data_IF_139449692160
#
_entry.id   IF_139449692160
#
_cell.length_a   1.000
_cell.length_b   1.000
_cell.length_c   1.000
_cell.angle_alpha   90.00
_cell.angle_beta   90.00
_cell.angle_gamma   90.00
#
_symmetry.space_group_name_H-M   'P 1'
#
loop_
_entity.id
_entity.type
_entity.pdbx_description
1 polymer ?
#
# COMPACT_ATOMS: atom_id res chain seq x y z
N UNK A 1 0.10 -7.00 -16.95
CA UNK A 1 1.12 -7.04 -16.50
C UNK A 1 2.31 -7.63 -16.73
N UNK A 2 2.59 -8.48 -18.28
CA UNK A 2 3.45 -8.46 -18.53
C UNK A 2 3.96 -9.83 -18.20
N UNK A 3 3.17 -10.71 -17.45
CA UNK A 3 3.60 -12.20 -16.64
C UNK A 3 4.54 -11.94 -15.61
N UNK A 4 4.71 -10.74 -14.86
CA UNK A 4 5.70 -10.45 -13.71
C UNK A 4 4.53 -9.29 -12.73
N UNK A 5 4.20 -9.87 -11.62
CA UNK A 5 4.09 -8.48 -10.75
C UNK A 5 4.19 -8.62 -9.68
N UNK A 6 3.96 -7.77 -8.50
CA UNK A 6 4.59 -7.88 -7.41
C UNK A 6 3.87 -7.64 -6.41
N UNK A 7 2.43 -7.05 -6.99
CA UNK A 7 0.93 -7.15 -6.56
C UNK A 7 0.28 -7.80 -7.46
N UNK A 8 -0.98 -8.22 -7.07
CA UNK A 8 -2.31 -8.77 -7.66
C UNK A 8 -2.15 -10.38 -9.14
N UNK A 9 -0.98 -10.64 -8.78
CA UNK A 9 -0.23 -12.14 -10.07
C UNK A 9 -0.85 -13.28 -9.49
N UNK A 10 -1.50 -13.34 -8.77
CA UNK A 10 -2.50 -14.55 -8.34
C UNK A 10 -3.55 -14.72 -9.28
N UNK A 11 -3.70 -15.73 -9.83
CA UNK A 11 -4.63 -16.17 -10.41
C UNK A 11 -4.94 -17.78 -9.82
N UNK A 12 -6.34 -18.13 -9.63
CA UNK A 12 -6.73 -19.16 -8.50
C UNK A 12 -8.06 -19.80 -8.99
N UNK A 13 -8.56 -20.49 -9.11
CA UNK A 13 -9.76 -21.22 -8.21
C UNK A 13 -10.37 -21.53 -7.33
N UNK A 14 -11.62 -21.58 -7.00
CA UNK A 14 -12.38 -21.73 -5.56
C UNK A 14 -11.51 -22.88 -4.78
N UNK A 15 -11.54 -23.80 -5.55
CA UNK A 15 -10.59 -25.40 -4.94
C UNK A 15 -9.34 -25.05 -4.96
N UNK A 16 -8.59 -24.46 -5.69
CA UNK A 16 -7.44 -24.21 -5.31
C UNK A 16 -7.26 -23.40 -3.77
N UNK A 17 -7.83 -22.39 -3.83
CA UNK A 17 -7.74 -21.49 -2.68
C UNK A 17 -8.64 -22.47 -1.23
N UNK A 18 -9.65 -23.11 -1.62
CA UNK A 18 -9.47 -23.73 -0.56
C UNK A 18 -8.98 -24.94 -0.26
N UNK A 19 -8.11 -25.64 -1.17
CA UNK A 19 -7.05 -26.50 -0.86
C UNK A 19 -6.12 -25.71 0.11
N UNK A 20 -5.74 -24.50 -0.41
CA UNK A 20 -4.65 -23.71 0.35
C UNK A 20 -5.39 -23.09 2.17
N UNK A 21 -6.38 -23.15 2.30
CA UNK A 21 -7.32 -22.42 3.18
C UNK A 21 -7.34 -23.85 4.19
N UNK A 22 -7.72 -24.81 3.72
CA UNK A 22 -7.42 -26.38 4.63
C UNK A 22 -6.07 -26.33 5.14
N UNK A 23 -5.32 -26.26 4.43
CA UNK A 23 -3.34 -26.63 4.79
C UNK A 23 -3.51 -25.91 5.95
N UNK A 24 -3.59 -24.22 5.74
CA UNK A 24 -3.72 -23.16 7.03
C UNK A 24 -4.47 -23.64 8.59
N UNK A 25 -5.56 -24.26 7.87
CA UNK A 25 -7.04 -24.56 9.33
C UNK A 25 -6.05 -26.16 9.91
N UNK A 26 -5.39 -26.58 9.31
CA UNK A 26 -4.57 -27.65 9.41
C UNK A 26 -3.15 -27.88 9.86
N UNK A 27 -3.05 -26.68 10.20
CA UNK A 27 -0.93 -26.35 10.98
C UNK A 27 -0.24 -26.47 9.60
N UNK A 28 -0.98 -26.17 8.50
CA UNK A 28 0.48 -26.16 7.05
C UNK A 28 0.90 -28.03 6.88
N UNK A 29 -0.82 -28.80 6.79
CA UNK A 29 -0.85 -29.78 6.89
C UNK A 29 -1.71 -29.66 5.08
N UNK A 30 -1.40 -30.23 4.20
CA UNK A 30 -2.96 -30.80 3.10
C UNK A 30 -2.55 -32.16 2.94
N UNK A 31 -3.84 -32.83 2.76
CA UNK A 31 -3.68 -34.27 2.20
C UNK A 31 -3.09 -35.59 2.60
N UNK A 32 -3.04 -35.38 3.91
CA UNK A 32 -1.59 -35.84 4.78
C UNK A 32 -0.04 -35.27 4.84
N UNK A 33 0.30 -34.37 3.90
CA UNK A 33 1.71 -33.82 3.72
C UNK A 33 1.65 -32.94 4.63
N UNK A 34 3.12 -32.75 4.90
CA UNK A 34 3.59 -31.30 5.68
C UNK A 34 3.99 -30.25 4.56
N UNK A 35 3.30 -29.69 4.44
CA UNK A 35 3.52 -28.18 3.48
C UNK A 35 4.78 -26.88 4.15
N UNK A 36 3.67 -26.60 5.03
CA UNK A 36 4.04 -25.24 6.13
C UNK A 36 5.12 -25.97 6.91
N UNK A 37 6.58 -25.45 7.78
CA UNK A 37 7.15 -26.21 9.06
C UNK A 37 5.92 -25.81 10.16
N UNK A 38 6.00 -26.38 11.36
CA UNK A 38 5.37 -26.05 12.61
C UNK A 38 5.38 -24.96 13.05
N UNK A 39 4.74 -24.49 13.75
CA UNK A 39 4.85 -22.63 13.75
C UNK A 39 4.37 -21.35 13.14
N UNK A 40 4.69 -22.63 11.46
CA UNK A 40 4.68 -20.90 10.79
C UNK A 40 3.09 -20.33 10.32
N UNK A 41 2.22 -20.95 10.62
CA UNK A 41 0.33 -20.59 10.95
C UNK A 41 0.45 -19.61 11.83
N UNK A 42 0.44 -20.19 13.16
CA UNK A 42 1.33 -19.47 14.36
C UNK A 42 1.58 -18.29 13.94
N UNK A 43 2.56 -18.00 13.10
CA UNK A 43 3.51 -16.67 12.15
C UNK A 43 2.23 -16.09 11.76
N UNK A 44 1.69 -16.57 10.69
CA UNK A 44 0.87 -15.82 9.85
C UNK A 44 -0.19 -14.92 10.87
N UNK A 45 -0.26 -15.53 11.69
CA UNK A 45 -1.94 -14.81 13.08
C UNK A 45 -0.84 -14.02 14.14
N UNK A 46 0.42 -13.68 14.14
CA UNK A 46 0.92 -12.85 15.44
C UNK A 46 0.72 -11.62 14.60
N UNK A 47 0.18 -10.51 15.02
CA UNK A 47 0.01 -9.38 14.31
C UNK A 47 1.67 -8.78 14.29
N UNK A 48 1.74 -8.14 13.31
CA UNK A 48 2.79 -7.47 12.80
C UNK A 48 2.79 -6.04 12.85
N UNK A 49 1.80 -5.21 12.80
CA UNK A 49 1.62 -4.09 12.59
C UNK A 49 -0.17 -3.48 13.01
N UNK A 50 -0.30 -2.19 13.61
CA UNK A 50 -1.56 -1.58 13.87
C UNK A 50 -1.71 -0.57 12.57
N UNK A 51 -3.07 -0.59 12.00
CA UNK A 51 -2.83 0.68 10.96
C UNK A 51 -3.27 1.67 12.07
N UNK A 52 -3.52 3.16 11.50
CA UNK A 52 -4.38 4.12 12.31
C UNK A 52 -5.51 4.26 13.05
N UNK A 53 -6.53 3.36 12.54
CA UNK A 53 -7.52 2.90 12.98
C UNK A 53 -7.64 1.84 14.09
N UNK A 54 -6.31 1.44 14.19
CA UNK A 54 -6.17 0.34 15.39
C UNK A 54 -6.71 -1.02 15.05
N UNK A 55 -6.31 -1.41 12.84
CA UNK A 55 -6.34 -2.56 12.87
C UNK A 55 -5.69 -2.99 12.73
N UNK A 56 -5.33 -4.61 13.16
CA UNK A 56 -3.97 -5.52 12.84
C UNK A 56 -3.57 -5.94 11.78
N UNK A 57 -2.85 -5.79 11.06
CA UNK A 57 -2.24 -6.81 10.29
C UNK A 57 -0.96 -7.59 10.73
N UNK A 58 -0.92 -8.93 9.68
CA UNK A 58 0.00 -9.52 9.74
C UNK A 58 1.22 -9.51 8.86
N UNK A 59 2.08 -10.59 8.18
CA UNK A 59 2.67 -10.38 7.23
C UNK A 59 2.01 -10.97 6.29
N UNK A 60 1.11 -10.14 5.75
CA UNK A 60 0.39 -10.36 4.47
C UNK A 60 -1.21 -10.08 4.40
N UNK A 61 -1.74 -10.32 5.80
CA UNK A 61 -3.24 -10.55 6.12
C UNK A 61 -3.70 -9.21 6.95
N UNK A 62 -5.40 -8.85 6.82
CA UNK A 62 -5.59 -8.29 7.64
C UNK A 62 -6.30 -9.11 9.03
N UNK A 63 -6.23 -8.71 10.12
CA UNK A 63 -6.54 -9.62 10.90
C UNK A 63 -8.18 -9.06 11.62
N UNK A 64 -9.47 -9.96 11.08
CA UNK A 64 -10.54 -10.04 11.14
C UNK A 64 -11.39 -10.27 12.48
N UNK A 65 -12.67 -10.18 13.10
CA UNK A 65 -13.16 -11.07 14.00
C UNK A 65 -13.71 -12.59 13.74
N UNK A 66 -13.74 -13.32 14.44
CA UNK A 66 -14.36 -14.59 13.79
C UNK A 66 -15.42 -14.67 13.13
N UNK A 67 -15.68 -15.62 12.12
CA UNK A 67 -16.83 -16.06 11.39
C UNK A 67 -17.72 -16.77 12.43
N UNK A 68 -18.29 -16.08 12.86
CA UNK A 68 -19.16 -16.18 14.31
C UNK A 68 -20.45 -15.48 14.45
N UNK A 69 -21.79 -16.47 15.07
CA UNK A 69 -23.09 -15.34 15.18
C UNK A 69 -23.31 -14.38 15.80
N UNK A 70 -21.68 -14.05 16.74
CA UNK A 70 -21.55 -12.71 17.43
C UNK A 70 -20.27 -12.09 17.27
N UNK A 71 -19.94 -12.16 15.86
CA UNK A 71 -19.21 -11.50 15.18
C UNK A 71 -18.70 -9.94 15.31
N UNK A 72 -19.94 -9.73 15.52
CA UNK A 72 -19.92 -8.26 15.54
C UNK A 72 -19.62 -7.45 17.00
N UNK A 73 -19.70 -8.32 17.55
CA UNK A 73 -19.30 -8.03 19.52
C UNK A 73 -17.99 -8.69 19.58
N UNK A 74 -17.25 -9.21 18.87
CA UNK A 74 -15.67 -9.71 18.80
C UNK A 74 -14.50 -9.34 18.36
N UNK A 75 -13.23 -8.91 19.08
CA UNK A 75 -12.03 -8.10 18.61
C UNK A 75 -11.80 -8.34 17.41
N UNK A 76 -11.10 -8.34 16.68
CA UNK A 76 -10.61 -8.48 15.53
C UNK A 76 -9.23 -9.55 15.70
N UNK A 77 -9.69 -10.30 15.91
CA UNK A 77 -8.60 -11.52 16.27
C UNK A 77 -9.40 -12.62 15.84
N UNK A 78 -8.39 -13.77 14.87
CA UNK A 78 -8.40 -15.09 14.71
C UNK A 78 -8.76 -15.41 12.56
N UNK A 79 -9.56 -14.50 12.61
CA UNK A 79 -10.04 -14.68 11.39
C UNK A 79 -8.79 -13.76 10.60
N UNK A 80 -7.99 -14.52 9.73
CA UNK A 80 -7.22 -13.94 8.47
C UNK A 80 -7.53 -13.62 7.05
N UNK A 81 -7.86 -11.84 6.50
CA UNK A 81 -8.65 -11.63 5.54
C UNK A 81 -7.99 -11.05 4.39
N UNK A 82 -7.89 -11.28 3.20
CA UNK A 82 -7.46 -10.54 2.23
C UNK A 82 -8.45 -9.93 1.10
N UNK A 83 -8.19 -8.91 0.75
CA UNK A 83 -9.51 -8.39 -0.06
C UNK A 83 -8.41 -8.63 -1.57
N UNK A 84 -8.94 -8.65 -2.87
CA UNK A 84 -8.99 -8.04 -3.97
C UNK A 84 -9.23 -6.95 -4.42
N UNK A 85 -8.66 -5.90 -5.67
CA UNK A 85 -8.96 -5.02 -5.59
C UNK A 85 -10.20 -5.47 -6.94
N UNK A 86 -10.33 -6.40 -7.22
CA UNK A 86 -11.23 -7.11 -8.45
C UNK A 86 -12.57 -7.29 -7.89
N UNK A 87 -12.31 -7.00 -6.65
CA UNK A 87 -14.05 -7.63 -6.02
C UNK A 87 -13.62 -9.10 -5.40
N UNK A 88 -12.50 -9.31 -5.28
CA UNK A 88 -12.41 -10.47 -4.60
C UNK A 88 -12.03 -10.82 -3.12
N UNK A 89 -12.83 -11.84 -2.20
CA UNK A 89 -12.04 -11.94 -0.99
C UNK A 89 -11.89 -13.25 -0.51
N UNK A 90 -11.27 -13.58 0.71
CA UNK A 90 -10.55 -14.65 1.32
C UNK A 90 -10.30 -14.26 2.69
N UNK A 91 -11.45 -15.01 3.37
CA UNK A 91 -10.96 -15.10 5.01
C UNK A 91 -10.91 -16.71 5.56
N UNK A 92 -10.41 -16.80 6.59
CA UNK A 92 -9.76 -18.23 6.91
C UNK A 92 -9.74 -17.77 8.38
N UNK A 93 -10.76 -18.34 8.95
CA UNK A 93 -10.86 -18.29 10.49
C UNK A 93 -10.28 -19.57 11.12
N UNK A 94 -9.44 -18.84 12.11
CA UNK A 94 -8.34 -20.19 12.49
C UNK A 94 -9.38 -20.42 13.97
N UNK A 95 -9.99 -19.71 14.58
CA UNK A 95 -10.94 -19.89 15.87
C UNK A 95 -11.87 -20.54 15.44
N UNK A 96 -12.47 -20.68 14.85
CA UNK A 96 -14.04 -21.14 14.40
C UNK A 96 -13.72 -22.43 12.95
N UNK A 97 -12.45 -22.75 12.54
CA UNK A 97 -11.92 -23.95 12.04
C UNK A 97 -12.56 -23.55 10.22
N UNK A 98 -12.88 -22.33 9.79
CA UNK A 98 -13.80 -22.49 8.58
C UNK A 98 -12.81 -21.06 7.95
N UNK A 99 -13.52 -21.12 6.42
CA UNK A 99 -12.99 -20.42 5.40
C UNK A 99 -14.14 -19.37 4.64
N UNK A 100 -14.25 -18.48 4.08
CA UNK A 100 -15.01 -17.86 3.22
C UNK A 100 -14.48 -17.73 1.78
N UNK A 101 -14.69 -17.78 1.12
CA UNK A 101 -14.39 -17.14 -0.56
C UNK A 101 -15.11 -17.07 -1.49
N UNK A 102 -14.51 -15.43 -1.72
CA UNK A 102 -15.53 -14.63 -2.91
C UNK A 102 -15.32 -14.76 -3.88
N UNK A 103 -15.07 -14.82 -5.11
CA UNK A 103 -14.49 -14.86 -6.00
C UNK A 103 -16.06 -13.91 -7.13
N UNK A 104 -15.56 -12.39 -7.45
CA UNK A 104 -16.00 -11.95 -8.19
C UNK A 104 -15.46 -10.72 -8.90
N UNK A 105 -15.49 -10.31 -9.83
CA UNK A 105 -14.81 -8.66 -11.12
C UNK A 105 -16.38 -8.19 -10.87
N UNK A 106 -15.84 -6.70 -10.06
CA UNK A 106 -16.79 -5.55 -10.32
C UNK A 106 -15.82 -4.74 -11.38
N UNK A 107 -14.72 -4.92 -11.68
CA UNK A 107 -14.29 -4.45 -13.12
C UNK A 107 -15.13 -4.56 -14.51
N UNK A 108 -16.04 -5.16 -14.42
CA UNK A 108 -16.81 -5.42 -15.87
C UNK A 108 -18.04 -4.48 -15.82
N UNK A 109 -19.13 -4.00 -16.26
CA UNK A 109 -17.69 -3.38 -17.81
C UNK A 109 -16.90 -2.32 -17.93
N UNK A 110 -17.63 -1.68 -16.51
CA UNK A 110 -16.96 -0.38 -16.91
C UNK A 110 -15.99 0.48 -15.29
N UNK A 111 -15.70 -0.97 -14.31
CA UNK A 111 -14.77 -0.91 -13.24
C UNK A 111 -15.67 0.23 -12.63
N UNK A 112 -17.06 0.78 -12.33
CA UNK A 112 -17.42 1.39 -11.21
C UNK A 112 -18.23 0.83 -10.30
N UNK A 113 -17.85 -0.66 -10.31
CA UNK A 113 -19.09 -1.80 -9.33
C UNK A 113 -18.01 -1.92 -7.77
N UNK A 114 -19.19 -1.80 -7.11
CA UNK A 114 -18.49 -2.00 -5.75
C UNK A 114 -18.88 -3.84 -5.10
N UNK A 115 -18.06 -4.37 -4.92
CA UNK A 115 -18.29 -5.74 -4.21
C UNK A 115 -18.12 -5.63 -2.65
N UNK A 116 -18.34 -5.17 -2.07
CA UNK A 116 -18.21 -4.27 -0.23
C UNK A 116 -19.58 -4.77 0.29
N UNK A 117 -20.72 -4.71 -0.72
CA UNK A 117 -21.73 -5.07 0.01
C UNK A 117 -22.21 -6.26 -0.18
N UNK A 118 -21.64 -7.17 -1.38
CA UNK A 118 -21.67 -8.84 -1.67
C UNK A 118 -20.51 -9.26 -0.23
N UNK A 119 -19.80 -8.74 -0.46
CA UNK A 119 -18.63 -9.32 0.80
C UNK A 119 -19.37 -9.26 1.99
N UNK A 120 -19.97 -8.41 2.78
CA UNK A 120 -20.59 -7.99 3.42
C UNK A 120 -21.86 -9.24 3.81
N UNK A 121 -22.88 -9.02 3.01
CA UNK A 121 -23.92 -10.03 3.37
C UNK A 121 -23.50 -11.22 3.02
N UNK A 122 -22.17 -11.65 2.43
CA UNK A 122 -21.95 -13.15 2.07
C UNK A 122 -21.13 -13.65 3.89
N UNK A 123 -20.32 -12.13 4.15
CA UNK A 123 -20.25 -13.01 5.43
C UNK A 123 -21.13 -12.91 6.81
N UNK A 124 -22.22 -11.76 6.87
CA UNK A 124 -23.05 -11.65 7.29
C UNK A 124 -24.09 -13.20 7.59
N UNK A 125 -23.79 -14.15 6.16
CA UNK A 125 -24.79 -14.92 6.48
C UNK A 125 -24.20 -16.29 6.54
N UNK A 126 -22.90 -16.34 6.78
CA UNK A 126 -22.05 -17.51 6.94
C UNK A 126 -21.82 -17.43 8.54
N UNK A 127 -22.08 -16.54 9.06
CA UNK A 127 -21.45 -15.87 10.45
C UNK A 127 -22.75 -16.45 11.25
N UNK A 128 -23.93 -15.98 10.40
CA UNK A 128 -25.20 -16.08 11.28
C UNK A 128 -25.47 -17.90 11.34
N UNK A 129 -24.83 -18.61 10.45
CA UNK A 129 -24.57 -19.65 10.51
C UNK A 129 -23.78 -20.38 11.17
N UNK A 130 -22.98 -20.19 12.32
CA UNK A 130 -21.65 -20.38 12.98
C UNK A 130 -21.96 -20.71 14.41
N UNK A 131 -21.73 -21.30 14.82
CA UNK A 131 -22.15 -21.12 16.72
C UNK A 131 -20.92 -19.81 16.90
N UNK A 132 -21.30 -19.46 18.21
CA UNK A 132 -21.13 -17.93 18.81
C UNK A 132 -19.65 -18.11 19.46
N UNK A 133 -18.45 -17.12 19.39
CA UNK A 133 -17.09 -17.63 20.01
C UNK A 133 -17.70 -17.13 21.60
N UNK A 134 -16.56 -18.20 22.03
CA UNK A 134 -16.81 -18.01 24.05
C UNK A 134 -15.17 -16.91 24.09
N UNK A 135 -15.74 -16.29 25.17
CA UNK A 135 -14.61 -15.09 25.75
C UNK A 135 -13.38 -15.94 26.22
N UNK A 136 -13.33 -16.92 26.61
CA UNK A 136 -12.52 -18.07 26.63
C UNK A 136 -11.65 -18.15 25.47
N UNK A 137 -12.07 -18.82 24.49
CA UNK A 137 -11.83 -18.72 23.21
C UNK A 137 -10.92 -17.63 22.39
N UNK A 138 -11.65 -15.93 22.52
CA UNK A 138 -10.61 -15.09 22.79
C UNK A 138 -9.58 -14.70 23.62
N UNK A 139 -9.71 -15.05 24.76
CA UNK A 139 -8.60 -14.77 25.52
C UNK A 139 -7.38 -15.88 25.15
N UNK A 140 -7.36 -16.97 24.95
CA UNK A 140 -6.36 -18.26 24.41
C UNK A 140 -5.67 -17.77 23.06
N UNK A 141 -6.22 -16.26 22.66
CA UNK A 141 -5.59 -15.61 21.51
C UNK A 141 -4.61 -14.32 21.75
N UNK A 142 -5.43 -13.75 23.00
CA UNK A 142 -4.67 -12.32 23.72
C UNK A 142 -3.08 -12.89 23.76
N UNK A 143 -2.64 -13.80 24.36
CA UNK A 143 -1.41 -14.18 24.43
C UNK A 143 -0.23 -13.88 23.08
N UNK A 144 -0.92 -14.72 21.81
CA UNK A 144 -0.13 -14.34 20.99
C UNK A 144 0.14 -13.11 20.10
N UNK A 145 -1.03 -12.40 20.17
CA UNK A 145 -1.30 -10.98 19.67
C UNK A 145 -0.41 -9.94 20.37
N UNK A 146 -0.28 -10.18 22.01
CA UNK A 146 0.42 -9.12 23.18
C UNK A 146 1.87 -8.72 22.42
N UNK A 147 2.87 -9.61 22.20
CA UNK A 147 4.16 -9.72 21.96
C UNK A 147 4.61 -8.89 20.64
N UNK A 148 3.33 -9.13 19.74
CA UNK A 148 3.28 -8.26 18.60
C UNK A 148 2.78 -6.69 18.69
N UNK A 149 2.02 -6.76 19.35
CA UNK A 149 1.31 -5.31 19.43
C UNK A 149 2.04 -4.60 20.77
N UNK A 150 2.95 -5.04 21.25
CA UNK A 150 4.00 -4.98 22.54
C UNK A 150 5.40 -4.19 21.68
N UNK A 151 5.74 -5.36 20.74
CA UNK A 151 6.71 -5.11 19.78
C UNK A 151 6.21 -3.75 18.80
N UNK A 152 5.11 -3.53 18.37
CA UNK A 152 4.88 -2.32 17.32
C UNK A 152 5.06 -1.15 18.48
N UNK A 153 4.70 -0.74 19.65
CA UNK A 153 4.88 -0.05 20.46
C UNK A 153 6.19 -0.10 21.17
N UNK A 154 7.14 -1.02 20.64
CA UNK A 154 8.64 -0.32 21.33
C UNK A 154 9.54 -0.47 19.79
N UNK A 155 8.63 0.12 18.68
CA UNK A 155 9.73 0.52 17.63
C UNK A 155 10.08 1.07 18.40
N UNK A 156 12.23 1.76 18.01
CA UNK A 156 12.69 2.78 18.64
C UNK A 156 12.07 4.06 18.21
N UNK A 157 11.79 4.89 19.04
CA UNK A 157 11.23 6.16 18.85
C UNK A 157 12.91 6.82 18.51
N UNK A 158 13.09 7.56 17.21
CA UNK A 158 14.28 7.99 17.11
C UNK A 158 14.36 9.22 18.11
N UNK A 159 14.92 9.27 19.28
CA UNK A 159 15.37 10.10 19.82
C UNK A 159 15.23 12.01 19.29
N UNK A 160 15.34 12.24 18.14
CA UNK A 160 15.19 13.15 17.42
C UNK A 160 14.32 13.62 16.64
N UNK A 161 13.65 14.37 16.14
CA UNK A 161 12.95 14.72 15.15
C UNK A 161 13.39 13.74 13.40
N UNK A 162 12.26 13.07 12.97
CA UNK A 162 13.02 12.50 11.50
C UNK A 162 12.41 14.35 10.59
N UNK A 163 13.38 14.68 9.68
CA UNK A 163 12.93 15.33 8.92
C UNK A 163 12.98 14.54 7.72
N UNK A 164 11.42 15.23 6.86
CA UNK A 164 11.26 14.63 5.66
C UNK A 164 11.82 15.29 4.36
N UNK A 165 12.24 15.02 3.25
CA UNK A 165 12.97 15.23 2.19
C UNK A 165 12.45 16.80 2.38
N UNK A 166 10.58 17.23 2.67
CA UNK A 166 10.12 18.29 2.11
C UNK A 166 10.63 19.62 3.02
N UNK A 167 10.71 18.83 4.71
CA UNK A 167 11.27 19.33 5.60
C UNK A 167 12.61 20.14 5.88
N UNK A 168 13.38 19.19 5.11
CA UNK A 168 14.97 19.64 4.51
C UNK A 168 15.23 20.82 3.21
N UNK A 169 14.27 20.58 2.65
CA UNK A 169 13.69 21.64 1.47
C UNK A 169 13.81 23.01 2.00
N UNK A 170 12.68 22.81 2.25
CA UNK A 170 11.75 24.45 3.35
C UNK A 170 13.45 24.76 4.22
N UNK A 171 13.38 23.66 4.97
CA UNK A 171 14.38 24.84 6.20
C UNK A 171 15.93 24.84 5.54
N UNK A 172 16.07 24.41 4.05
CA UNK A 172 17.44 25.21 3.30
C UNK A 172 16.51 26.51 2.49
N UNK A 173 15.43 26.66 2.30
CA UNK A 173 14.91 28.29 1.64
C UNK A 173 14.39 27.79 0.45
N UNK A 174 14.03 26.59 0.11
CA UNK A 174 13.95 26.08 -1.42
C UNK A 174 15.09 26.25 -2.50
N UNK A 175 16.27 26.08 -1.62
CA UNK A 175 17.68 26.26 -2.81
C UNK A 175 17.68 25.47 -4.33
N UNK A 176 17.15 24.76 -3.71
CA UNK A 176 17.35 23.26 -5.04
C UNK A 176 15.83 23.92 -6.02
N UNK A 177 15.39 24.72 -5.68
CA UNK A 177 14.02 24.71 -6.99
C UNK A 177 14.39 26.20 -7.29
N UNK A 178 15.25 27.23 -6.45
CA UNK A 178 14.95 28.47 -6.98
C UNK A 178 15.39 28.91 -8.04
N UNK A 179 14.56 29.92 -8.76
CA UNK A 179 14.77 29.96 -10.42
C UNK A 179 14.14 28.81 -11.56
N UNK A 180 13.48 28.30 -10.57
CA UNK A 180 12.56 26.49 -11.41
C UNK A 180 11.49 26.84 -11.99
N UNK A 181 11.02 26.20 -12.95
CA UNK A 181 9.49 25.76 -12.99
C UNK A 181 9.57 24.58 -12.73
N UNK A 182 8.34 24.01 -11.56
CA UNK A 182 8.54 23.10 -10.97
C UNK A 182 7.35 22.35 -11.16
N UNK A 183 7.65 20.81 -11.72
CA UNK A 183 6.70 19.51 -11.84
C UNK A 183 6.71 19.34 -10.55
N UNK A 184 5.39 18.45 -9.86
CA UNK A 184 5.93 17.75 -8.42
C UNK A 184 4.80 16.51 -9.25
N UNK A 185 5.23 15.43 -8.37
CA UNK A 185 4.84 14.20 -8.46
C UNK A 185 4.46 13.87 -7.09
N UNK A 186 3.22 13.58 -6.68
CA UNK A 186 2.71 13.60 -5.15
C UNK A 186 1.54 13.12 -4.91
N UNK A 187 0.71 13.33 -3.51
CA UNK A 187 -0.48 13.09 -3.01
C UNK A 187 -0.22 13.38 -2.31
N UNK A 188 -1.54 13.07 -1.13
CA UNK A 188 -2.15 13.88 0.18
C UNK A 188 -0.73 12.98 1.07
N UNK A 189 -0.01 11.73 0.81
CA UNK A 189 1.10 11.48 1.61
C UNK A 189 2.45 12.45 1.65
N UNK A 190 2.21 13.58 1.07
CA UNK A 190 2.88 14.05 0.82
C UNK A 190 2.66 16.13 1.63
N UNK A 191 3.39 15.62 2.96
CA UNK A 191 3.32 16.54 3.31
C UNK A 191 4.56 16.96 4.70
N UNK A 192 4.95 17.93 4.98
CA UNK A 192 5.88 18.62 6.01
C UNK A 192 5.55 17.94 7.16
N UNK A 193 6.02 17.86 8.10
CA UNK A 193 5.76 17.89 9.80
C UNK A 193 4.94 18.47 10.29
N UNK A 194 4.09 19.93 10.15
CA UNK A 194 3.30 20.73 10.36
C UNK A 194 2.22 20.66 9.63
N UNK A 195 1.91 19.13 9.15
CA UNK A 195 0.86 18.92 8.13
C UNK A 195 0.85 19.70 6.64
N UNK A 196 1.53 20.44 6.30
CA UNK A 196 1.26 21.60 5.28
C UNK A 196 2.09 20.66 4.26
N UNK A 197 0.47 20.42 3.32
CA UNK A 197 0.82 19.94 1.82
C UNK A 197 1.99 20.16 0.93
N UNK A 198 2.92 19.20 0.36
CA UNK A 198 4.29 19.58 -0.39
C UNK A 198 3.80 20.42 -1.88
N UNK A 199 2.46 20.33 -2.40
CA UNK A 199 1.56 21.51 -3.22
C UNK A 199 1.95 22.57 -2.68
N UNK A 200 1.53 22.98 -1.68
CA UNK A 200 0.98 24.46 -1.25
C UNK A 200 2.49 25.16 -1.02
N UNK A 201 3.46 24.23 -0.23
CA UNK A 201 4.95 24.87 0.10
C UNK A 201 5.42 24.60 -1.35
N UNK A 202 5.50 24.12 -2.37
CA UNK A 202 6.03 24.52 -3.32
C UNK A 202 5.45 25.61 -4.12
N UNK A 203 4.38 25.95 -4.63
CA UNK A 203 3.44 26.85 -4.88
C UNK A 203 4.30 28.54 -4.06
N UNK A 204 4.51 28.27 -2.91
CA UNK A 204 4.51 29.37 -2.17
C UNK A 204 6.45 29.27 -2.30
N UNK A 205 7.02 28.82 -2.55
CA UNK A 205 8.43 28.75 -2.57
C UNK A 205 8.78 30.16 -3.35
N UNK A 206 9.91 30.42 -2.75
CA UNK A 206 10.30 31.92 -2.83
C UNK A 206 11.35 31.59 -4.03
N UNK A 207 10.65 32.31 -5.13
CA UNK A 207 11.47 32.80 -6.64
C UNK A 207 11.42 31.31 -7.57
N UNK A 208 10.56 30.32 -7.39
CA UNK A 208 10.39 29.15 -7.98
C UNK A 208 8.71 29.43 -8.76
N UNK A 209 8.64 28.38 -9.21
CA UNK A 209 6.82 27.88 -9.89
C UNK A 209 6.63 26.89 -10.04
N UNK A 210 5.47 26.54 -9.51
CA UNK A 210 4.90 25.30 -9.48
C UNK A 210 4.01 25.06 -10.88
N UNK A 211 3.88 24.58 -11.69
CA UNK A 211 3.69 24.58 -13.16
C UNK A 211 2.06 23.57 -13.36
N UNK A 212 3.16 22.30 -12.77
CA UNK A 212 1.91 20.94 -13.12
C UNK A 212 1.95 20.01 -11.74
N UNK A 213 1.13 19.89 -11.23
CA UNK A 213 1.28 18.49 -10.40
C UNK A 213 1.11 17.53 -11.09
N UNK A 214 1.30 15.71 -10.69
CA UNK A 214 1.27 14.38 -11.50
C UNK A 214 0.62 13.65 -10.04
N UNK A 215 -0.57 13.57 -10.26
CA UNK A 215 -1.28 12.38 -9.06
C UNK A 215 -0.94 10.86 -10.04
N UNK A 216 -0.34 10.21 -8.81
CA UNK A 216 -0.42 8.75 -8.81
C UNK A 216 -1.92 8.16 -8.58
N UNK A 217 -2.10 6.78 -8.72
CA UNK A 217 -3.13 5.92 -8.42
C UNK A 217 -3.76 6.83 -7.26
N UNK A 218 -4.79 6.93 -7.07
CA UNK A 218 -5.94 7.33 -5.97
C UNK A 218 -5.81 8.57 -6.09
N UNK A 219 -5.65 9.54 -7.11
CA UNK A 219 -5.35 11.18 -7.38
C UNK A 219 -4.66 11.83 -5.87
N UNK A 220 -4.46 12.76 -6.23
CA UNK A 220 -4.16 13.58 -4.71
C UNK A 220 -4.71 13.67 -3.79
N UNK A 221 -5.86 13.65 -3.46
CA UNK A 221 -6.57 13.16 -1.78
C UNK A 221 -6.51 11.67 -1.46
N UNK A 222 -6.03 10.47 -2.64
CA UNK A 222 -5.95 9.35 -2.16
C UNK A 222 -7.47 8.62 -2.18
N UNK A 223 -8.72 9.29 -2.77
CA UNK A 223 -9.75 9.06 -2.01
C UNK A 223 -10.77 8.54 -3.20
N UNK A 224 -9.97 8.08 -4.73
CA UNK A 224 -10.64 8.14 -6.08
C UNK A 224 -10.23 6.14 -5.77
N UNK A 225 -10.98 5.55 -5.91
CA UNK A 225 -10.56 4.07 -6.39
C UNK A 225 -11.16 3.70 -8.23
N UNK A 226 -11.30 4.91 -8.48
CA UNK A 226 -11.79 4.74 -10.03
C UNK A 226 -10.36 5.32 -11.16
N UNK A 227 -10.55 5.66 -11.99
CA UNK A 227 -9.88 6.10 -12.92
C UNK A 227 -10.45 8.07 -13.00
N UNK A 228 -9.02 8.60 -13.02
CA UNK A 228 -9.73 9.86 -13.04
C UNK A 228 -8.94 10.64 -14.11
N UNK A 229 -8.94 11.77 -14.55
CA UNK A 229 -9.28 12.67 -15.64
C UNK A 229 -8.30 14.07 -14.88
N UNK A 230 -7.39 14.60 -15.82
CA UNK A 230 -7.22 15.39 -15.42
C UNK A 230 -7.62 16.90 -15.01
N UNK A 231 -7.32 17.67 -14.03
CA UNK A 231 -8.37 18.47 -12.91
C UNK A 231 -7.56 19.44 -12.30
N UNK A 232 -7.86 20.56 -12.07
CA UNK A 232 -6.91 21.44 -11.03
C UNK A 232 -7.29 21.47 -9.60
N UNK A 233 -6.09 21.59 -9.19
CA UNK A 233 -5.89 21.55 -7.48
C UNK A 233 -6.42 23.23 -6.95
N UNK A 234 -7.74 23.03 -6.26
CA UNK A 234 -8.52 23.80 -5.96
C UNK A 234 -7.71 25.23 -5.21
N UNK A 235 -6.51 24.53 -4.57
CA UNK A 235 -5.84 25.84 -3.40
C UNK A 235 -4.96 26.61 -4.37
N UNK A 236 -4.19 26.01 -5.21
CA UNK A 236 -3.09 26.76 -6.19
C UNK A 236 -3.12 26.82 -7.34
N UNK A 237 -4.69 26.20 -7.66
CA UNK A 237 -4.98 26.48 -9.57
C UNK A 237 -4.18 26.06 -10.41
N UNK A 238 -3.17 25.15 -9.81
CA UNK A 238 -2.58 24.27 -10.58
C UNK A 238 -3.04 23.08 -11.66
N UNK A 239 -2.75 22.60 -13.15
CA UNK A 239 -3.17 21.63 -13.47
C UNK A 239 -2.77 20.10 -12.28
N UNK A 240 -3.63 19.51 -12.30
CA UNK A 240 -3.61 18.11 -11.96
C UNK A 240 -3.52 17.21 -13.10
N UNK A 241 -2.38 16.68 -13.34
CA UNK A 241 -2.75 15.43 -14.44
C UNK A 241 -2.69 14.05 -13.99
N UNK A 242 -3.55 13.04 -14.48
CA UNK A 242 -3.75 12.11 -13.83
C UNK A 242 -2.75 11.26 -14.46
N UNK A 243 -1.23 10.08 -13.39
CA UNK A 243 -0.87 8.88 -14.08
C UNK A 243 -1.32 7.53 -13.45
N UNK A 244 -3.02 7.82 -13.53
CA UNK A 244 -3.83 6.73 -13.12
C UNK A 244 -4.43 5.96 -14.03
N UNK A 245 -4.55 4.81 -14.68
CA UNK A 245 -5.61 3.78 -15.59
C UNK A 245 -4.57 4.08 -16.69
N UNK A 246 -4.38 4.22 -18.08
CA UNK A 246 -3.86 4.37 -19.35
C UNK A 246 -2.92 4.60 -19.22
N UNK A 247 -2.89 6.00 -18.51
CA UNK A 247 -1.44 7.06 -18.17
C UNK A 247 -0.93 7.07 -17.09
N UNK A 248 0.04 5.78 -16.92
CA UNK A 248 1.22 5.55 -15.92
C UNK A 248 2.74 6.30 -16.41
N UNK A 249 2.87 6.91 -17.54
CA UNK A 249 4.09 7.62 -17.50
C UNK A 249 3.48 8.75 -18.12
N UNK A 250 4.62 9.80 -17.40
CA UNK A 250 4.18 11.56 -17.65
C UNK A 250 4.31 11.51 -19.12
N UNK A 251 3.65 11.86 -19.99
CA UNK A 251 4.17 12.12 -21.47
C UNK A 251 4.99 13.33 -21.64
N UNK A 252 5.99 13.01 -22.63
CA UNK A 252 7.24 14.29 -23.07
C UNK A 252 6.37 15.97 -23.30
N UNK A 253 5.80 15.86 -24.00
CA UNK A 253 4.92 16.72 -23.94
C UNK A 253 4.49 17.68 -22.28
N UNK A 254 3.84 16.83 -21.63
CA UNK A 254 3.64 17.22 -20.38
C UNK A 254 4.87 17.74 -19.37
N UNK A 255 6.22 17.39 -19.86
CA UNK A 255 6.92 18.20 -19.11
C UNK A 255 7.95 19.23 -19.81
N UNK A 256 7.65 19.73 -20.86
CA UNK A 256 7.53 21.18 -21.87
C UNK A 256 7.39 22.35 -20.77
N UNK A 257 8.55 22.71 -20.66
CA UNK A 257 8.44 23.81 -19.65
C UNK A 257 8.87 23.57 -18.03
N UNK A 258 8.96 22.60 -17.76
CA UNK A 258 9.27 21.93 -16.60
C UNK A 258 11.36 22.26 -16.50
N UNK A 259 11.40 22.84 -15.45
CA UNK A 259 12.91 22.73 -15.35
C UNK A 259 13.80 21.94 -14.35
N UNK A 260 12.77 21.37 -13.51
CA UNK A 260 12.80 20.13 -12.30
C UNK A 260 11.58 19.85 -12.12
N UNK A 261 11.70 17.54 -11.92
CA UNK A 261 10.29 17.29 -10.99
C UNK A 261 11.06 17.42 -10.10
N UNK A 262 10.15 17.32 -8.85
CA UNK A 262 10.31 16.73 -7.51
C UNK A 262 9.45 15.95 -7.21
N UNK A 263 9.96 14.51 -6.45
CA UNK A 263 9.31 13.38 -6.13
C UNK A 263 8.99 13.23 -4.99
N UNK A 264 7.87 13.25 -4.21
CA UNK A 264 7.58 12.92 -2.93
C UNK A 264 6.07 12.27 -2.61
N UNK A 265 6.19 10.85 -2.43
CA UNK A 265 5.51 10.13 -2.13
C UNK A 265 5.86 8.92 -1.09
N UNK A 266 4.69 8.89 -0.12
CA UNK A 266 5.64 7.60 0.75
C UNK A 266 5.35 6.32 0.38
N UNK A 267 6.33 5.74 0.17
CA UNK A 267 6.16 4.26 -0.37
C UNK A 267 6.23 3.71 1.51
N UNK A 268 5.89 2.39 0.93
CA UNK A 268 5.53 1.45 2.15
C UNK A 268 6.41 0.32 1.99
N UNK A 269 7.58 0.51 1.60
CA UNK A 269 8.62 -0.41 2.00
C UNK A 269 8.48 -1.97 1.32
N UNK A 270 7.58 -1.89 0.89
CA UNK A 270 7.20 -3.71 -0.06
C UNK A 270 6.78 -3.49 -1.62
N UNK A 271 7.47 -4.52 -2.10
CA UNK A 271 7.90 -4.46 -3.47
C UNK A 271 6.23 -4.71 -4.50
N UNK A 272 5.24 -4.64 -3.50
CA UNK A 272 3.53 -4.65 -4.70
C UNK A 272 3.24 -3.25 -4.38
N UNK A 273 3.96 -2.55 -3.59
CA UNK A 273 3.41 -1.18 -3.79
C UNK A 273 3.73 -0.75 -4.80
N UNK A 274 3.01 0.74 -5.21
CA UNK A 274 3.37 0.59 -6.79
C UNK A 274 3.62 1.81 -6.78
N UNK A 275 3.96 2.47 -5.87
CA UNK A 275 5.08 3.85 -5.77
C UNK A 275 6.66 3.71 -6.33
N UNK A 276 6.78 2.83 -6.07
CA UNK A 276 8.66 2.74 -6.34
C UNK A 276 8.26 2.59 -7.84
N UNK A 277 7.11 2.15 -8.52
CA UNK A 277 7.46 2.00 -10.25
C UNK A 277 6.90 3.34 -10.87
N UNK A 278 6.00 4.00 -10.23
CA UNK A 278 5.83 5.49 -10.59
C UNK A 278 6.90 6.44 -10.23
N UNK A 279 7.81 6.10 -8.96
CA UNK A 279 9.27 5.96 -9.38
C UNK A 279 10.42 6.41 -10.70
N UNK A 280 10.47 5.22 -10.68
CA UNK A 280 10.76 4.47 -12.13
C UNK A 280 10.46 5.17 -13.41
N UNK A 281 9.25 5.39 -13.20
CA UNK A 281 8.30 5.90 -14.59
C UNK A 281 8.36 7.42 -14.71
N UNK A 282 8.82 8.20 -13.75
CA UNK A 282 9.19 9.38 -13.34
C UNK A 282 9.97 9.73 -13.92
N UNK A 283 11.24 8.90 -13.64
CA UNK A 283 12.59 9.16 -13.92
C UNK A 283 13.03 8.61 -15.09
N UNK A 284 12.80 7.61 -15.92
CA UNK A 284 12.32 7.35 -17.12
C UNK A 284 12.17 8.13 -18.43
N UNK A 285 11.10 9.13 -17.95
CA UNK A 285 10.30 10.43 -18.67
C UNK A 285 11.12 11.59 -18.48
N UNK A 286 11.55 11.70 -17.18
CA UNK A 286 12.14 12.52 -16.76
C UNK A 286 13.71 12.55 -17.60
N UNK A 287 14.40 11.61 -17.42
CA UNK A 287 15.63 11.04 -18.48
C UNK A 287 15.72 11.56 -19.96
N UNK A 288 14.39 10.91 -20.27
CA UNK A 288 14.18 11.09 -21.72
C UNK A 288 14.08 13.03 -22.28
N UNK A 289 13.33 13.36 -21.26
CA UNK A 289 13.20 14.57 -21.82
C UNK A 289 14.19 15.76 -21.01
N UNK A 290 15.34 14.68 -20.76
CA UNK A 290 16.43 15.94 -19.64
C UNK A 290 16.10 16.54 -18.61
N UNK A 291 15.37 16.54 -17.85
CA UNK A 291 14.39 17.19 -16.76
C UNK A 291 15.33 16.72 -15.39
N UNK A 292 16.02 17.29 -14.79
CA UNK A 292 16.66 16.42 -13.53
C UNK A 292 15.23 16.37 -12.25
N UNK A 293 15.70 15.68 -11.79
CA UNK A 293 14.38 14.84 -10.46
C UNK A 293 15.22 15.20 -9.39
N UNK A 294 14.31 15.94 -8.36
CA UNK A 294 14.64 15.59 -6.95
C UNK A 294 13.89 14.70 -6.54
N UNK A 295 14.38 14.06 -5.58
CA UNK A 295 13.37 12.75 -5.09
C UNK A 295 13.43 13.08 -3.29
N UNK A 296 12.14 13.71 -2.55
CA UNK A 296 12.46 14.24 -1.30
C UNK A 296 12.07 12.60 -0.41
N UNK A 297 12.84 12.44 0.19
CA UNK A 297 13.23 10.99 0.94
C UNK A 297 12.03 10.82 1.79
N UNK A 298 11.73 9.90 2.28
CA UNK A 298 10.44 9.93 3.73
C UNK A 298 10.84 8.40 4.17
N UNK A 299 11.09 8.36 5.21
CA UNK A 299 10.90 7.35 6.57
C UNK A 299 10.27 6.14 6.15
N UNK A 300 11.12 4.46 5.69
CA UNK A 300 10.13 3.48 5.53
C UNK A 300 9.84 2.75 6.55
N UNK A 301 8.48 2.77 6.31
CA UNK A 301 7.27 2.32 7.38
C UNK A 301 7.74 1.28 8.04
N UNK A 302 8.45 0.29 7.48
CA UNK A 302 8.84 -1.05 8.03
C UNK A 302 10.14 -1.22 8.50
N UNK A 303 10.90 0.27 8.43
CA UNK A 303 12.20 0.44 8.74
C UNK A 303 13.55 0.23 8.30
N UNK A 304 14.96 0.35 8.35
CA UNK A 304 15.66 -0.21 7.43
C UNK A 304 16.46 -0.90 7.74
N UNK A 305 16.50 -1.83 9.06
CA UNK A 305 17.35 -2.80 9.28
C UNK A 305 17.44 -3.95 8.99
N UNK A 306 16.01 -4.25 8.54
CA UNK A 306 15.86 -5.33 7.71
C UNK A 306 15.35 -5.41 6.08
N UNK A 307 15.35 -6.49 5.56
CA UNK A 307 15.78 -6.57 4.42
C UNK A 307 14.30 -8.52 4.20
N UNK A 308 13.53 -8.21 3.95
CA UNK A 308 12.76 -9.21 3.78
C UNK A 308 12.46 -9.90 1.89
N UNK A 309 11.85 -11.01 2.01
CA UNK A 309 11.91 -11.29 0.74
C UNK A 309 12.81 -12.49 0.04
N UNK A 310 12.79 -13.14 -1.21
CA UNK A 310 12.96 -14.03 -1.69
C UNK A 310 14.00 -13.64 -2.53
N UNK A 311 15.50 -13.45 -2.96
CA UNK A 311 16.27 -12.94 -4.21
C UNK A 311 15.43 -13.78 -5.52
N UNK A 312 15.37 -12.34 -6.02
CA UNK A 312 14.79 -12.56 -7.46
C UNK A 312 16.35 -13.51 -8.58
N UNK A 313 15.94 -14.45 -9.43
CA UNK A 313 17.29 -15.59 -9.94
C UNK A 313 16.96 -14.75 -11.17
N UNK A 314 15.98 -13.93 -11.39
CA UNK A 314 16.19 -13.42 -13.35
C UNK A 314 16.94 -12.04 -13.14
N UNK A 315 17.95 -12.35 -13.89
CA UNK A 315 18.91 -11.06 -14.44
C UNK A 315 17.72 -9.69 -14.79
N UNK A 316 17.59 -8.58 -13.64
CA UNK A 316 16.76 -7.57 -14.45
C UNK A 316 17.84 -7.14 -15.18
N UNK A 317 17.51 -6.53 -16.63
CA UNK A 317 18.72 -5.91 -17.16
C UNK A 317 18.87 -4.62 -17.17
N UNK A 318 20.06 -4.50 -16.52
CA UNK A 318 20.31 -3.39 -15.76
C UNK A 318 20.21 -1.82 -16.63
N UNK A 319 19.15 -1.09 -16.85
CA UNK A 319 19.27 -0.07 -17.38
C UNK A 319 20.27 0.75 -17.64
N UNK A 320 20.96 1.15 -18.80
CA UNK A 320 22.50 1.58 -19.01
C UNK A 320 22.38 3.30 -17.52
N UNK A 321 23.71 3.34 -17.27
CA UNK A 321 24.24 4.02 -16.17
C UNK A 321 23.51 5.57 -16.43
N UNK A 322 22.62 5.48 -15.55
CA UNK A 322 22.14 6.83 -15.03
C UNK A 322 22.82 7.05 -13.78
N UNK A 323 23.68 7.64 -13.54
CA UNK A 323 24.39 8.28 -12.34
C UNK A 323 22.97 9.12 -11.76
N UNK A 324 22.94 8.03 -10.46
CA UNK A 324 21.83 9.07 -9.40
C UNK A 324 22.69 9.61 -8.63
N UNK A 325 22.62 11.24 -8.56
CA UNK A 325 23.59 11.77 -7.26
C UNK A 325 22.43 11.89 -6.23
N UNK A 326 22.44 10.89 -5.25
CA UNK A 326 21.91 11.57 -4.12
C UNK A 326 22.88 12.54 -3.20
N UNK A 327 22.18 13.86 -3.02
CA UNK A 327 22.68 14.55 -1.88
C UNK A 327 21.87 14.99 -0.73
#
# INVERSE_FOLDING_TARGET
MGGVSGNAGLFSTADDLGRFARMLLHDGVLDGERILRPGSVAALEAPATLDADGEARTAGWALQAPLAANRYRLPAAGALAHLGYTGTGLWIDLVTRRFVIVLTSRLYPDATGDAQPLREAVLGIVSSHAPPVSGAQIAARIPVMRPAVERAARLPRSDGPVLTGIDVLAANGFAGVAGKRIGVVTNRSGFDRAGRRTIDLLAQAPRARLTAIFAPEHGVDTDLDTRFGDTVDVRTNVVVRSLYGDRRRIAPAALSGIDVLVFDLQDAGVRFFTYIATLGYTLEAASAAHVPVIVLDRPNLLGADKVGGGRYRTPIPRPSRTTIRCR
#
